data_IF_815097773706
#
_entry.id   IF_815097773706
#
_cell.length_a   1.000
_cell.length_b   1.000
_cell.length_c   1.000
_cell.angle_alpha   90.00
_cell.angle_beta   90.00
_cell.angle_gamma   90.00
#
_symmetry.space_group_name_H-M   'P 1'
#
loop_
_entity.id
_entity.type
_entity.pdbx_description
1 polymer ?
#
# COMPACT_ATOMS: atom_id res chain seq x y z
N UNK A 1 -8.66 30.81 -43.00
CA UNK A 1 -9.66 30.51 -42.45
C UNK A 1 -9.89 28.97 -42.57
N UNK A 2 -10.94 28.82 -41.09
CA UNK A 2 -10.82 27.31 -40.86
C UNK A 2 -9.85 26.97 -39.93
N UNK A 3 -9.20 26.85 -38.71
CA UNK A 3 -10.39 25.78 -37.93
C UNK A 3 -10.70 24.49 -37.96
N UNK A 4 -10.13 23.64 -36.93
CA UNK A 4 -10.46 22.32 -36.02
C UNK A 4 -9.47 21.41 -35.68
N UNK A 5 -9.41 21.46 -34.22
CA UNK A 5 -9.44 20.54 -33.04
C UNK A 5 -10.48 20.19 -32.50
N UNK A 6 -10.78 19.04 -31.84
CA UNK A 6 -9.84 18.42 -31.13
C UNK A 6 -10.69 16.61 -31.69
N UNK A 7 -9.62 15.84 -30.82
CA UNK A 7 -10.39 14.85 -30.60
C UNK A 7 -9.66 14.13 -29.13
N UNK A 8 -9.97 13.39 -28.03
CA UNK A 8 -9.23 13.01 -26.85
C UNK A 8 -9.06 11.49 -27.05
N UNK A 9 -7.89 11.29 -26.69
CA UNK A 9 -7.69 9.84 -26.29
C UNK A 9 -6.74 9.34 -25.30
N UNK A 10 -7.07 8.63 -24.14
CA UNK A 10 -5.65 8.43 -23.05
C UNK A 10 -5.50 9.12 -21.68
N UNK A 11 -6.27 9.47 -21.12
CA UNK A 11 -6.05 9.82 -19.61
C UNK A 11 -6.40 8.31 -19.13
N UNK A 12 -5.67 7.63 -18.68
CA UNK A 12 -5.94 6.13 -17.50
C UNK A 12 -6.40 6.69 -16.39
N UNK A 13 -7.37 6.67 -16.06
CA UNK A 13 -8.19 7.13 -14.59
C UNK A 13 -7.36 5.94 -13.74
N UNK A 14 -6.33 6.22 -12.54
CA UNK A 14 -6.05 5.34 -11.28
C UNK A 14 -6.99 5.55 -11.02
N UNK A 15 -7.85 4.10 -10.90
CA UNK A 15 -8.62 4.01 -10.04
C UNK A 15 -7.92 3.54 -9.07
N UNK A 16 -7.76 4.34 -7.70
CA UNK A 16 -7.37 4.55 -6.40
C UNK A 16 -9.04 3.51 -6.48
N UNK A 17 -8.63 2.46 -6.05
CA UNK A 17 -9.57 1.49 -4.93
C UNK A 17 -9.37 1.78 -3.55
N UNK A 18 -9.59 2.87 -3.11
CA UNK A 18 -10.35 2.53 -1.63
C UNK A 18 -10.71 1.56 -1.73
N UNK A 19 -10.51 0.15 -1.28
CA UNK A 19 -11.04 -0.80 -1.07
C UNK A 19 -11.57 -0.29 0.48
N UNK A 20 -13.11 0.53 0.48
CA UNK A 20 -13.90 0.16 1.56
C UNK A 20 -13.57 -0.99 2.15
N UNK A 21 -13.47 -1.11 2.99
CA UNK A 21 -13.69 -1.96 3.96
C UNK A 21 -15.17 -2.77 4.02
N UNK A 22 -15.26 -3.96 3.62
CA UNK A 22 -16.88 -4.29 3.53
C UNK A 22 -16.80 -4.41 4.82
N UNK A 23 -17.83 -3.98 5.34
CA UNK A 23 -18.33 -3.72 6.78
C UNK A 23 -18.99 -5.18 6.70
N UNK A 24 -18.30 -6.30 7.30
CA UNK A 24 -18.95 -7.41 7.44
C UNK A 24 -20.10 -6.83 8.00
N UNK A 25 -21.57 -7.73 7.96
CA UNK A 25 -22.62 -7.13 8.07
C UNK A 25 -23.03 -7.49 9.28
N UNK A 26 -23.10 -6.60 10.16
CA UNK A 26 -23.62 -7.48 11.62
C UNK A 26 -24.49 -8.56 11.82
N UNK A 27 -24.09 -9.27 12.02
CA UNK A 27 -24.98 -10.63 12.23
C UNK A 27 -26.39 -10.21 12.78
N UNK A 28 -27.62 -10.52 12.09
CA UNK A 28 -28.73 -10.10 12.52
C UNK A 28 -28.70 -10.05 14.60
N UNK A 29 -28.95 -8.88 15.24
CA UNK A 29 -29.42 -8.90 16.43
C UNK A 29 -30.48 -10.35 16.16
N UNK A 30 -30.45 -11.18 16.78
CA UNK A 30 -31.74 -12.62 17.23
C UNK A 30 -32.63 -11.77 17.62
N UNK A 31 -33.84 -11.24 17.51
CA UNK A 31 -34.54 -10.26 17.21
C UNK A 31 -34.87 -11.16 19.13
N UNK A 32 -34.75 -10.41 19.40
CA UNK A 32 -35.36 -10.37 21.23
C UNK A 32 -37.21 -10.22 20.88
N UNK A 33 -37.53 -11.03 20.97
CA UNK A 33 -39.43 -11.15 20.92
C UNK A 33 -39.13 -9.76 22.31
N UNK A 34 -40.08 -8.97 21.36
CA UNK A 34 -40.55 -7.35 22.55
C UNK A 34 -41.10 -8.47 23.82
N UNK A 35 -40.25 -8.47 24.86
CA UNK A 35 -40.68 -8.96 26.52
C UNK A 35 -41.80 -8.21 26.74
N UNK A 36 -43.19 -8.33 26.39
CA UNK A 36 -44.83 -7.53 26.63
C UNK A 36 -44.28 -7.55 28.31
N UNK A 37 -44.05 -6.53 28.69
CA UNK A 37 -44.04 -6.68 30.38
C UNK A 37 -45.37 -6.80 30.77
N UNK A 38 -46.16 -6.95 30.39
CA UNK A 38 -47.43 -7.42 31.05
C UNK A 38 -48.34 -8.50 30.09
N UNK A 39 -48.20 -9.96 29.99
CA UNK A 39 -49.12 -10.74 30.16
C UNK A 39 -50.06 -10.18 31.30
N UNK A 40 -50.95 -9.21 31.02
CA UNK A 40 -51.79 -8.84 31.82
C UNK A 40 -52.54 -10.82 32.69
N UNK A 41 -51.77 -10.66 33.88
CA UNK A 41 -52.50 -11.71 34.76
C UNK A 41 -53.43 -11.60 35.12
N UNK A 42 -54.71 -12.27 34.68
CA UNK A 42 -56.39 -11.86 35.17
C UNK A 42 -56.62 -11.21 36.40
N UNK A 43 -57.02 -10.50 37.29
CA UNK A 43 -57.04 -10.37 38.60
C UNK A 43 -57.48 -11.39 39.32
N UNK A 44 -56.74 -12.34 40.28
CA UNK A 44 -57.79 -13.21 40.88
C UNK A 44 -58.54 -12.08 41.85
N UNK A 45 -59.73 -12.64 41.53
CA UNK A 45 -60.97 -12.43 42.60
C UNK A 45 -60.16 -12.03 44.43
N UNK A 46 -59.73 -10.71 44.55
CA UNK A 46 -59.14 -10.08 45.81
C UNK A 46 -59.95 -10.00 46.73
N UNK A 47 -60.63 -11.16 47.31
CA UNK A 47 -61.59 -11.05 48.65
C UNK A 47 -61.73 -10.58 49.71
N UNK A 48 -59.99 -10.59 50.04
CA UNK A 48 -59.01 -10.47 51.39
C UNK A 48 -58.49 -9.66 51.15
N UNK A 49 -57.78 -8.52 52.10
CA UNK A 49 -56.29 -7.83 52.33
C UNK A 49 -55.24 -9.33 52.28
N UNK A 50 -55.46 -10.24 52.57
CA UNK A 50 -54.57 -11.37 53.12
C UNK A 50 -54.27 -11.82 51.90
N UNK A 51 -55.33 -12.02 50.72
CA UNK A 51 -55.00 -12.20 48.91
C UNK A 51 -54.29 -11.12 48.03
N UNK A 52 -54.39 -9.81 48.57
CA UNK A 52 -53.41 -9.01 48.31
C UNK A 52 -52.50 -8.79 48.60
N UNK A 53 -52.06 -9.25 49.90
CA UNK A 53 -50.51 -9.19 50.11
C UNK A 53 -49.70 -10.64 49.55
N UNK A 54 -50.33 -11.35 49.77
CA UNK A 54 -49.69 -12.74 48.61
C UNK A 54 -49.39 -12.64 47.21
N UNK A 55 -50.86 -11.37 46.86
CA UNK A 55 -50.56 -10.98 45.35
C UNK A 55 -49.29 -10.43 45.14
N UNK A 56 -49.47 -9.28 45.95
CA UNK A 56 -48.11 -8.25 45.97
C UNK A 56 -46.56 -9.09 46.22
N UNK A 57 -46.87 -9.87 46.95
CA UNK A 57 -45.76 -10.75 47.25
C UNK A 57 -45.15 -11.68 46.63
N UNK A 58 -45.79 -11.97 45.79
CA UNK A 58 -45.55 -12.74 44.36
C UNK A 58 -45.62 -12.15 43.34
N UNK A 59 -46.12 -11.02 43.08
CA UNK A 59 -45.24 -10.35 42.10
C UNK A 59 -44.23 -9.37 42.20
N UNK A 60 -43.78 -8.99 43.42
CA UNK A 60 -42.31 -8.75 43.64
C UNK A 60 -41.48 -9.57 43.63
N UNK A 61 -41.19 -11.13 44.15
CA UNK A 61 -41.00 -12.40 43.73
C UNK A 61 -40.75 -13.00 42.29
N UNK A 62 -41.90 -12.35 41.60
CA UNK A 62 -41.93 -12.47 39.98
C UNK A 62 -40.85 -11.44 39.31
N UNK A 63 -40.82 -10.35 39.84
CA UNK A 63 -40.05 -9.15 39.36
C UNK A 63 -38.24 -9.69 39.59
N UNK A 64 -37.98 -9.60 40.48
CA UNK A 64 -36.90 -10.31 41.36
C UNK A 64 -36.06 -10.97 40.21
N UNK A 65 -37.07 -12.36 40.27
CA UNK A 65 -36.56 -13.51 39.45
C UNK A 65 -36.20 -12.83 37.48
N UNK A 66 -37.07 -12.03 37.74
CA UNK A 66 -37.10 -11.33 35.83
C UNK A 66 -35.62 -10.66 36.07
N UNK A 67 -35.50 -10.25 37.00
CA UNK A 67 -34.30 -9.00 37.53
C UNK A 67 -33.12 -9.54 37.29
N UNK A 68 -32.76 -10.46 38.38
CA UNK A 68 -32.11 -11.42 38.04
C UNK A 68 -31.27 -11.96 36.98
N UNK A 69 -32.33 -12.55 36.42
CA UNK A 69 -32.43 -13.16 34.76
C UNK A 69 -31.75 -12.58 33.88
N UNK A 70 -32.39 -11.19 33.96
CA UNK A 70 -31.66 -10.37 33.07
C UNK A 70 -30.79 -9.42 32.89
N UNK A 71 -30.46 -9.32 34.74
CA UNK A 71 -28.37 -9.11 34.77
C UNK A 71 -27.84 -10.24 34.19
N UNK A 72 -28.13 -11.84 34.73
CA UNK A 72 -27.30 -12.56 33.80
C UNK A 72 -26.78 -12.63 32.68
N UNK A 73 -28.26 -12.66 31.77
CA UNK A 73 -28.16 -12.32 30.14
C UNK A 73 -27.48 -11.74 30.58
N UNK A 74 -27.46 -10.09 30.40
CA UNK A 74 -26.98 -9.09 29.66
C UNK A 74 -25.35 -9.19 30.21
N UNK A 75 -24.77 -9.53 31.45
CA UNK A 75 -23.75 -10.05 31.74
C UNK A 75 -22.84 -11.07 30.80
N UNK A 76 -23.57 -12.38 30.54
CA UNK A 76 -22.98 -13.02 29.97
C UNK A 76 -22.58 -12.29 28.53
N UNK A 77 -23.95 -11.80 28.07
CA UNK A 77 -23.52 -11.06 26.55
C UNK A 77 -22.33 -10.09 26.47
N UNK A 78 -22.39 -9.14 27.42
CA UNK A 78 -21.13 -8.28 27.52
C UNK A 78 -19.91 -8.95 27.37
N UNK A 79 -19.50 -9.90 28.39
CA UNK A 79 -18.33 -11.09 28.37
C UNK A 79 -18.35 -11.54 26.89
N UNK A 80 -19.54 -12.27 26.30
CA UNK A 80 -18.93 -12.87 24.94
C UNK A 80 -18.48 -11.93 23.85
N UNK A 81 -18.98 -10.12 24.00
CA UNK A 81 -19.36 -9.65 23.28
C UNK A 81 -17.75 -9.12 23.51
N UNK A 82 -17.13 -8.78 24.42
CA UNK A 82 -15.52 -8.67 25.27
C UNK A 82 -14.63 -9.76 24.61
N UNK A 83 -15.09 -11.01 24.86
CA UNK A 83 -13.73 -12.23 24.22
C UNK A 83 -13.63 -12.04 22.56
N UNK A 84 -15.12 -11.52 21.92
CA UNK A 84 -15.02 -11.81 20.46
C UNK A 84 -14.06 -9.97 20.23
N UNK A 85 -14.26 -9.21 20.87
CA UNK A 85 -13.95 -8.13 20.17
C UNK A 85 -11.99 -8.16 20.72
N UNK A 86 -12.05 -8.46 21.41
CA UNK A 86 -10.18 -8.62 22.17
C UNK A 86 -9.95 -9.76 21.38
N UNK A 87 -10.35 -11.02 20.84
CA UNK A 87 -9.74 -11.84 19.66
C UNK A 87 -9.68 -11.02 18.61
N UNK A 88 -10.18 -10.15 17.83
CA UNK A 88 -10.48 -9.50 16.74
C UNK A 88 -8.91 -8.42 16.66
N UNK A 89 -9.41 -7.66 17.81
CA UNK A 89 -8.10 -6.58 18.53
C UNK A 89 -6.48 -7.93 18.05
N UNK A 90 -6.49 -8.73 18.66
CA UNK A 90 -5.46 -9.30 18.91
C UNK A 90 -4.91 -9.77 17.77
N UNK A 91 -5.85 -10.65 16.75
CA UNK A 91 -5.51 -10.94 14.87
C UNK A 91 -5.02 -9.98 14.01
N UNK A 92 -6.00 -8.58 14.60
CA UNK A 92 -5.31 -7.44 13.60
C UNK A 92 -4.21 -6.35 14.25
N UNK A 93 -3.78 -7.00 15.54
CA UNK A 93 -2.30 -6.41 16.08
C UNK A 93 -1.62 -7.25 15.61
N UNK A 94 -1.93 -8.53 15.10
CA UNK A 94 -0.66 -9.30 15.13
C UNK A 94 -0.41 -9.31 13.42
N UNK A 95 -1.36 -9.02 12.89
CA UNK A 95 -1.26 -8.51 11.17
C UNK A 95 -0.64 -7.34 10.98
N UNK A 96 -1.25 -6.62 11.68
CA UNK A 96 -0.32 -5.06 11.20
C UNK A 96 0.96 -5.31 11.73
N UNK A 97 1.32 -5.74 12.57
CA UNK A 97 2.85 -6.05 13.09
C UNK A 97 3.38 -7.08 11.97
N UNK A 98 2.88 -8.05 11.43
CA UNK A 98 3.61 -8.50 10.16
C UNK A 98 3.87 -8.01 8.80
N UNK A 99 2.63 -6.91 8.70
CA UNK A 99 2.99 -6.11 7.43
C UNK A 99 3.95 -4.96 7.37
N UNK A 100 3.91 -4.58 8.99
CA UNK A 100 5.33 -3.56 9.62
C UNK A 100 6.42 -4.33 9.04
N UNK A 101 6.71 -5.54 9.54
CA UNK A 101 7.89 -6.41 9.62
C UNK A 101 8.31 -6.74 8.12
N UNK A 102 7.36 -6.89 7.28
CA UNK A 102 7.62 -6.81 5.52
C UNK A 102 7.59 -5.92 4.86
N UNK A 103 7.13 -4.44 5.46
CA UNK A 103 7.70 -3.19 4.72
C UNK A 103 8.69 -2.46 5.40
N UNK A 104 9.60 -2.67 6.08
CA UNK A 104 10.37 -2.54 6.51
C UNK A 104 11.85 -3.58 5.84
N UNK A 105 11.08 -4.78 5.80
CA UNK A 105 12.14 -5.30 4.85
C UNK A 105 12.12 -5.40 3.47
N UNK A 106 11.10 -4.75 2.71
CA UNK A 106 11.19 -4.55 1.72
C UNK A 106 11.92 -3.46 0.86
N UNK A 107 11.85 -2.41 2.18
CA UNK A 107 12.30 -0.76 2.36
C UNK A 107 14.03 -1.09 2.32
N UNK A 108 14.13 -2.05 3.12
CA UNK A 108 15.92 -2.34 2.65
C UNK A 108 16.60 -2.84 1.65
N UNK A 109 15.76 -3.94 1.21
CA UNK A 109 16.42 -4.46 0.40
C UNK A 109 15.82 -3.43 -0.90
N UNK A 110 15.08 -2.64 -1.05
CA UNK A 110 14.83 -1.92 -2.17
C UNK A 110 16.53 -0.66 -1.88
N UNK A 111 16.41 -0.22 -0.89
CA UNK A 111 17.74 0.99 -0.38
C UNK A 111 18.77 -0.05 -0.94
N UNK A 112 19.20 -1.76 -0.60
CA UNK A 112 20.25 -1.85 -0.88
C UNK A 112 20.17 -2.30 -2.28
N UNK A 113 19.17 -2.30 -3.30
CA UNK A 113 19.04 -2.40 -4.62
C UNK A 113 19.49 -1.19 -5.13
N UNK A 114 19.03 0.07 -4.75
CA UNK A 114 19.53 0.83 -5.05
C UNK A 114 21.12 2.02 -5.17
N UNK A 115 21.17 1.30 -4.02
CA UNK A 115 22.81 1.32 -3.88
C UNK A 115 23.61 1.34 -4.52
N UNK A 116 23.35 -0.15 -4.88
CA UNK A 116 24.23 -0.88 -5.54
C UNK A 116 23.94 -0.56 -6.94
N UNK A 117 22.87 -0.11 -8.08
CA UNK A 117 22.88 0.30 -8.72
C UNK A 117 23.81 1.77 -9.30
N UNK A 118 23.47 2.49 -8.11
CA UNK A 118 24.63 3.45 -8.22
C UNK A 118 25.94 3.68 -7.93
N UNK A 119 26.29 2.50 -7.37
CA UNK A 119 27.62 2.22 -7.33
C UNK A 119 28.30 1.47 -9.20
N UNK A 120 27.25 0.75 -9.21
CA UNK A 120 27.92 0.11 -10.39
C UNK A 120 27.79 1.35 -11.50
N UNK A 121 26.27 2.38 -11.73
CA UNK A 121 26.18 3.36 -12.20
C UNK A 121 27.82 3.98 -12.35
N UNK A 122 28.27 4.35 -11.48
CA UNK A 122 29.25 5.33 -11.19
C UNK A 122 30.74 4.43 -11.70
N UNK A 123 31.12 3.06 -11.54
CA UNK A 123 31.94 2.73 -11.63
C UNK A 123 31.96 2.16 -13.31
N UNK A 124 30.78 2.15 -14.22
CA UNK A 124 30.54 2.08 -15.18
C UNK A 124 30.97 3.19 -16.16
N UNK A 125 30.31 4.52 -15.36
CA UNK A 125 30.48 5.95 -16.37
C UNK A 125 31.88 6.31 -15.84
N UNK A 126 32.62 6.06 -14.88
CA UNK A 126 34.09 6.20 -14.57
C UNK A 126 34.93 5.25 -15.67
N UNK A 127 34.57 3.89 -16.29
CA UNK A 127 35.08 3.50 -17.07
C UNK A 127 35.23 3.85 -18.02
N UNK A 128 34.06 4.05 -19.01
CA UNK A 128 33.61 4.89 -20.06
C UNK A 128 34.58 6.53 -19.96
N UNK A 129 34.56 7.20 -19.06
CA UNK A 129 35.04 8.27 -19.33
C UNK A 129 36.74 7.99 -19.58
N UNK A 130 37.19 6.78 -18.75
CA UNK A 130 39.32 6.54 -19.09
C UNK A 130 38.94 6.42 -20.71
N UNK A 131 38.43 5.46 -21.01
CA UNK A 131 37.93 4.98 -22.54
C UNK A 131 37.76 5.90 -23.46
N UNK A 132 36.98 6.86 -23.56
CA UNK A 132 37.05 8.37 -24.47
C UNK A 132 37.78 9.19 -24.25
N UNK A 133 38.35 9.68 -23.19
CA UNK A 133 39.63 10.02 -22.94
C UNK A 133 40.68 9.40 -23.29
N UNK A 134 41.28 7.78 -23.28
CA UNK A 134 41.81 6.85 -24.12
C UNK A 134 41.66 7.71 -25.86
N UNK A 135 40.56 7.04 -26.58
CA UNK A 135 40.76 7.46 -27.82
C UNK A 135 40.49 8.24 -28.43
N UNK A 136 40.59 9.60 -27.30
CA UNK A 136 40.03 10.80 -27.79
C UNK A 136 41.68 11.21 -27.78
N UNK A 137 42.42 11.23 -27.27
CA UNK A 137 44.17 11.16 -26.97
C UNK A 137 45.06 10.47 -27.71
N UNK A 138 44.45 9.21 -28.41
CA UNK A 138 44.96 7.99 -29.61
C UNK A 138 45.01 9.01 -30.73
N UNK A 139 43.51 9.46 -30.94
CA UNK A 139 43.03 10.15 -32.44
C UNK A 139 43.63 11.27 -32.20
N UNK A 140 44.06 12.37 -31.29
CA UNK A 140 44.96 13.60 -31.60
C UNK A 140 46.24 13.25 -31.79
N UNK A 141 46.84 12.33 -31.23
CA UNK A 141 48.56 11.67 -30.93
C UNK A 141 49.08 11.25 -31.86
N UNK A 142 47.91 10.02 -32.45
CA UNK A 142 48.62 9.21 -33.48
C UNK A 142 48.08 9.36 -34.53
N UNK A 143 46.89 8.98 -34.61
CA UNK A 143 45.82 8.66 -36.05
C UNK A 143 46.00 10.28 -37.00
N UNK A 144 45.85 11.61 -36.34
CA UNK A 144 45.82 12.58 -37.40
C UNK A 144 47.18 13.07 -37.62
N UNK A 145 48.45 13.02 -36.69
CA UNK A 145 49.77 13.08 -37.60
C UNK A 145 50.20 11.93 -38.22
N UNK A 146 49.76 11.22 -38.02
CA UNK A 146 49.91 9.69 -38.87
C UNK A 146 49.58 9.76 -40.64
N UNK A 147 48.27 10.64 -39.92
CA UNK A 147 47.56 10.62 -41.70
C UNK A 147 47.98 12.01 -42.25
N UNK A 148 48.35 13.20 -41.48
CA UNK A 148 49.14 14.22 -42.00
C UNK A 148 50.24 13.37 -42.44
N UNK A 149 51.17 13.26 -42.21
CA UNK A 149 52.55 12.25 -42.70
C UNK A 149 52.15 11.81 -44.31
N UNK A 150 51.40 10.90 -43.85
CA UNK A 150 50.94 10.17 -45.35
C UNK A 150 50.16 10.97 -46.27
N UNK A 151 49.56 11.96 -46.02
CA UNK A 151 49.29 12.91 -47.20
C UNK A 151 50.01 13.42 -47.39
N UNK A 152 51.09 13.59 -46.86
CA UNK A 152 52.42 14.70 -47.14
C UNK A 152 53.16 13.75 -48.27
N UNK A 153 53.39 12.49 -47.61
CA UNK A 153 54.22 11.65 -48.93
C UNK A 153 53.36 11.50 -50.17
N UNK A 154 52.65 11.42 -49.84
CA UNK A 154 51.39 11.30 -51.49
C UNK A 154 51.71 12.59 -52.60
N UNK A 155 51.38 13.76 -51.41
CA UNK A 155 51.62 14.96 -52.32
C UNK A 155 52.94 15.00 -52.95
N UNK A 156 54.06 14.84 -51.86
CA UNK A 156 55.39 14.91 -52.73
C UNK A 156 55.72 13.61 -54.00
N UNK A 157 55.12 12.34 -53.52
CA UNK A 157 54.87 11.30 -54.82
C UNK A 157 54.42 11.82 -56.07
N UNK A 158 53.47 12.63 -55.81
CA UNK A 158 52.72 13.23 -57.15
C UNK A 158 53.60 14.04 -57.67
N UNK A 159 53.93 15.03 -56.94
CA UNK A 159 55.33 16.06 -57.25
C UNK A 159 56.37 15.63 -58.21
N UNK A 160 56.78 14.60 -57.64
CA UNK A 160 58.23 13.59 -58.55
C UNK A 160 57.76 13.20 -59.92
N UNK A 161 56.67 12.65 -59.80
CA UNK A 161 55.86 12.06 -60.93
C UNK A 161 56.19 12.88 -62.18
N UNK A 162 55.36 13.96 -62.05
CA UNK A 162 55.10 15.48 -62.52
C UNK A 162 56.11 16.32 -62.54
N UNK A 163 57.39 16.30 -61.90
CA UNK A 163 58.72 16.95 -62.34
C UNK A 163 58.11 18.42 -61.95
N UNK A 164 57.20 18.69 -60.90
CA UNK A 164 56.77 19.61 -60.17
C UNK A 164 57.80 20.27 -59.03
N UNK A 165 58.60 21.16 -58.78
CA UNK A 165 59.47 21.69 -57.78
C UNK A 165 58.50 21.51 -56.29
N UNK A 166 59.31 21.54 -55.73
CA UNK A 166 59.18 21.83 -53.85
C UNK A 166 58.70 23.31 -53.69
N UNK A 167 57.31 23.49 -53.25
CA UNK A 167 57.45 24.90 -52.59
C UNK A 167 58.32 24.93 -51.26
N UNK A 168 59.16 25.78 -51.16
CA UNK A 168 59.19 26.00 -49.94
C UNK A 168 58.69 26.95 -48.54
N UNK A 169 59.00 25.93 -47.30
CA UNK A 169 57.69 26.48 -46.43
C UNK A 169 57.50 27.76 -46.05
#
# INVERSE_FOLDING_TARGET
>A
SSATSPSRSGGSPVAVGRGLLSPSSPATPKARPPLSPFAASTPASVSTVGDLRSLAASSLDSLKRRLDALHGDSARDLEASHSRISKRIKMQTQSCLKLAEEAEKERKEMAERISGRAEEMKASYKKFLTEVQSSSSRASKVTFPEMAKSVARAIDGLRSRYNIPATPA
#
